data_IF_066046316069
#
_entry.id   IF_066046316069
#
_cell.length_a   1.000
_cell.length_b   1.000
_cell.length_c   1.000
_cell.angle_alpha   90.00
_cell.angle_beta   90.00
_cell.angle_gamma   90.00
#
_symmetry.space_group_name_H-M   'P 1'
#
loop_
_entity.id
_entity.type
_entity.pdbx_description
1 polymer ?
#
# COMPACT_ATOMS: atom_id res chain seq x y z
N UNK A 1 -66.61 25.12 -16.16
CA UNK A 1 -66.04 23.90 -16.43
C UNK A 1 -65.80 23.50 -14.98
N UNK A 2 -66.31 22.36 -14.55
CA UNK A 2 -66.04 21.82 -12.83
C UNK A 2 -64.49 21.22 -12.70
N UNK A 3 -64.34 21.84 -11.99
CA UNK A 3 -62.78 21.93 -11.60
C UNK A 3 -62.57 20.66 -10.41
N UNK A 4 -63.80 20.71 -9.60
CA UNK A 4 -64.08 19.42 -8.99
C UNK A 4 -63.69 17.82 -9.34
N UNK A 5 -64.82 17.27 -10.59
CA UNK A 5 -64.24 16.84 -11.55
C UNK A 5 -62.86 16.29 -11.66
N UNK A 6 -62.06 17.49 -12.02
CA UNK A 6 -60.78 17.28 -12.30
C UNK A 6 -60.04 16.63 -10.94
N UNK A 7 -60.44 17.24 -9.60
CA UNK A 7 -60.00 16.51 -8.60
C UNK A 7 -59.77 15.10 -8.11
N UNK A 8 -61.17 14.93 -8.56
CA UNK A 8 -61.42 12.99 -8.89
C UNK A 8 -61.53 12.78 -9.54
N UNK A 9 -60.62 12.81 -11.01
CA UNK A 9 -60.41 11.84 -11.86
C UNK A 9 -58.79 11.49 -11.32
N UNK A 10 -57.71 12.69 -10.73
CA UNK A 10 -56.36 12.87 -10.83
C UNK A 10 -56.84 12.09 -9.28
N UNK A 11 -57.12 12.17 -8.42
CA UNK A 11 -57.60 11.03 -7.27
C UNK A 11 -57.23 9.72 -7.47
N UNK A 12 -58.29 9.42 -8.60
CA UNK A 12 -59.10 7.89 -8.99
C UNK A 12 -57.57 7.74 -9.35
N UNK A 13 -56.92 8.34 -10.55
CA UNK A 13 -55.85 8.06 -11.26
C UNK A 13 -54.54 7.83 -10.74
N UNK A 14 -54.16 8.76 -9.86
CA UNK A 14 -52.95 8.66 -8.48
C UNK A 14 -53.43 7.50 -7.78
N UNK A 15 -54.34 6.86 -7.47
CA UNK A 15 -54.84 5.90 -6.60
C UNK A 15 -54.60 4.68 -7.24
N UNK A 16 -55.17 4.35 -8.91
CA UNK A 16 -55.07 3.40 -9.58
C UNK A 16 -53.62 3.35 -10.00
N UNK A 17 -52.57 4.21 -10.22
CA UNK A 17 -50.92 3.91 -9.88
C UNK A 17 -50.45 3.69 -9.22
N UNK A 18 -50.75 3.68 -8.06
CA UNK A 18 -49.46 3.41 -7.00
C UNK A 18 -49.72 1.76 -6.85
N UNK A 19 -51.00 1.36 -6.67
CA UNK A 19 -51.25 0.32 -6.62
C UNK A 19 -51.29 -0.85 -7.26
N UNK A 20 -51.12 -0.47 -9.12
CA UNK A 20 -50.50 -1.12 -10.20
C UNK A 20 -49.34 -1.24 -10.10
N UNK A 21 -48.30 -0.13 -9.60
CA UNK A 21 -46.62 -0.11 -9.88
C UNK A 21 -46.56 -1.18 -8.70
N UNK A 22 -47.18 -1.37 -6.85
CA UNK A 22 -46.55 -1.62 -6.32
C UNK A 22 -46.95 -3.25 -6.76
N UNK A 23 -47.67 -4.08 -7.27
CA UNK A 23 -48.08 -5.27 -7.62
C UNK A 23 -47.22 -5.36 -8.46
N UNK A 24 -46.84 -4.64 -10.03
CA UNK A 24 -45.88 -4.95 -11.27
C UNK A 24 -44.69 -4.89 -10.27
N UNK A 25 -44.47 -3.94 -9.11
CA UNK A 25 -43.01 -4.47 -8.43
C UNK A 25 -42.67 -6.01 -7.85
N UNK A 26 -43.78 -6.17 -7.37
CA UNK A 26 -43.63 -7.56 -6.45
C UNK A 26 -43.52 -8.84 -8.11
N UNK A 27 -44.94 -8.73 -8.68
CA UNK A 27 -44.07 -9.35 -10.22
C UNK A 27 -43.11 -9.51 -11.24
N UNK A 28 -42.49 -8.40 -10.62
CA UNK A 28 -40.87 -8.28 -11.38
C UNK A 28 -39.79 -8.97 -10.82
N UNK A 29 -39.89 -8.66 -9.20
CA UNK A 29 -39.06 -9.55 -8.21
C UNK A 29 -39.25 -10.79 -8.60
N UNK A 30 -40.17 -11.71 -8.82
CA UNK A 30 -40.98 -12.67 -8.59
C UNK A 30 -39.96 -13.15 -9.77
N UNK A 31 -40.24 -12.65 -11.09
CA UNK A 31 -39.55 -13.05 -12.36
C UNK A 31 -38.13 -12.82 -12.81
N UNK A 32 -37.60 -12.17 -11.62
CA UNK A 32 -36.58 -12.03 -12.34
C UNK A 32 -35.06 -12.93 -12.14
N UNK A 33 -34.17 -13.36 -13.39
CA UNK A 33 -33.23 -14.56 -13.11
C UNK A 33 -32.71 -14.19 -11.80
N UNK A 34 -32.60 -15.19 -11.06
CA UNK A 34 -31.47 -15.53 -9.68
C UNK A 34 -30.47 -15.83 -10.11
N UNK A 35 -29.94 -15.57 -11.55
CA UNK A 35 -28.39 -16.14 -11.30
C UNK A 35 -28.23 -15.12 -12.79
N UNK A 36 -26.97 -14.53 -13.42
CA UNK A 36 -26.87 -14.24 -14.71
C UNK A 36 -26.14 -15.46 -15.18
N UNK A 37 -26.44 -15.69 -16.62
CA UNK A 37 -26.06 -16.43 -17.14
C UNK A 37 -24.54 -16.84 -17.86
N UNK A 38 -23.89 -16.72 -16.67
CA UNK A 38 -22.44 -17.49 -16.44
C UNK A 38 -22.12 -18.82 -16.57
N UNK A 39 -21.79 -18.88 -18.09
CA UNK A 39 -21.41 -20.53 -18.23
C UNK A 39 -20.44 -20.78 -17.10
N UNK A 40 -20.80 -22.42 -16.79
CA UNK A 40 -20.57 -22.66 -15.54
C UNK A 40 -18.83 -22.94 -15.76
N UNK A 41 -18.34 -21.82 -15.20
CA UNK A 41 -16.32 -22.11 -15.03
C UNK A 41 -16.10 -22.63 -14.21
N UNK A 42 -17.09 -24.07 -13.63
CA UNK A 42 -15.85 -25.00 -12.92
C UNK A 42 -16.24 -26.09 -13.41
N UNK A 43 -16.71 -26.41 -14.75
CA UNK A 43 -16.51 -27.58 -16.06
C UNK A 43 -15.31 -27.03 -17.08
N UNK A 44 -14.93 -25.70 -17.10
CA UNK A 44 -14.46 -25.51 -17.87
C UNK A 44 -12.62 -24.87 -17.40
N UNK A 45 -12.62 -25.39 -15.78
CA UNK A 45 -11.67 -24.66 -15.18
C UNK A 45 -10.34 -26.39 -15.27
N UNK A 46 -9.77 -26.46 -15.74
CA UNK A 46 -8.92 -27.48 -15.95
C UNK A 46 -8.34 -27.88 -14.13
N UNK A 47 -8.16 -29.26 -13.86
CA UNK A 47 -7.62 -29.42 -12.43
C UNK A 47 -6.37 -28.82 -12.22
N UNK A 48 -5.76 -28.07 -11.57
CA UNK A 48 -4.42 -27.67 -11.40
C UNK A 48 -3.82 -28.69 -11.63
N UNK A 49 -2.42 -28.19 -12.24
CA UNK A 49 -1.33 -29.16 -12.61
C UNK A 49 -0.54 -29.58 -10.95
N UNK A 50 -1.08 -30.58 -10.36
CA UNK A 50 -0.48 -30.78 -9.13
C UNK A 50 1.40 -30.42 -9.46
N UNK A 51 2.58 -30.39 -8.36
CA UNK A 51 3.71 -30.43 -8.46
C UNK A 51 4.38 -31.74 -8.09
N UNK A 52 5.38 -32.53 -7.57
CA UNK A 52 5.66 -33.43 -7.34
C UNK A 52 5.55 -33.38 -5.41
N UNK A 53 5.28 -32.31 -5.01
CA UNK A 53 5.06 -32.28 -3.66
C UNK A 53 3.58 -32.11 -3.02
N UNK A 54 2.54 -32.23 -4.28
CA UNK A 54 1.11 -32.89 -4.01
C UNK A 54 0.54 -30.92 -4.22
N UNK A 55 1.61 -30.20 -4.40
CA UNK A 55 0.81 -28.63 -4.39
C UNK A 55 0.79 -28.32 -5.35
N UNK A 56 -0.19 -27.57 -6.08
CA UNK A 56 -1.00 -27.19 -7.30
C UNK A 56 0.35 -26.34 -7.70
N UNK A 57 0.44 -26.60 -8.16
CA UNK A 57 1.39 -25.68 -9.38
C UNK A 57 1.03 -24.46 -10.15
N UNK A 58 0.76 -23.52 -9.34
CA UNK A 58 0.65 -21.90 -9.70
C UNK A 58 1.49 -21.06 -10.78
N UNK A 59 1.02 -20.89 -11.60
CA UNK A 59 1.71 -20.55 -12.46
C UNK A 59 2.13 -19.04 -12.73
N UNK A 60 3.44 -18.79 -11.67
CA UNK A 60 4.21 -17.68 -11.10
C UNK A 60 4.71 -17.17 -12.29
N UNK A 61 4.33 -15.50 -12.38
CA UNK A 61 4.73 -14.90 -13.43
C UNK A 61 6.35 -14.23 -13.74
N UNK A 62 6.78 -14.25 -14.91
CA UNK A 62 8.11 -14.15 -14.84
C UNK A 62 9.40 -12.98 -13.87
N UNK A 63 9.74 -13.12 -13.56
CA UNK A 63 10.60 -12.25 -12.28
C UNK A 63 11.95 -11.65 -13.09
N UNK A 64 12.04 -10.30 -13.15
CA UNK A 64 13.46 -10.14 -13.47
C UNK A 64 14.50 -10.50 -12.24
N UNK A 65 15.51 -11.86 -12.58
CA UNK A 65 16.45 -12.00 -11.85
C UNK A 65 17.22 -11.48 -11.69
N UNK A 66 18.40 -11.93 -10.52
CA UNK A 66 19.79 -11.34 -10.40
C UNK A 66 20.05 -10.96 -10.84
N UNK A 67 20.22 -11.95 -12.21
CA UNK A 67 21.14 -12.34 -12.74
C UNK A 67 20.78 -11.56 -14.52
N UNK A 68 19.59 -10.77 -14.14
CA UNK A 68 19.06 -9.23 -15.89
C UNK A 68 18.33 -10.03 -16.66
N UNK A 69 18.14 -11.49 -15.79
CA UNK A 69 17.22 -12.57 -16.98
C UNK A 69 15.68 -12.18 -16.89
N UNK A 70 14.66 -12.77 -16.99
CA UNK A 70 13.11 -12.71 -16.79
C UNK A 70 13.01 -14.15 -16.75
N UNK A 71 12.65 -15.01 -15.57
CA UNK A 71 12.57 -16.01 -14.81
C UNK A 71 11.88 -16.06 -13.58
N UNK A 72 11.73 -17.52 -13.04
CA UNK A 72 10.97 -17.72 -11.42
C UNK A 72 12.46 -17.71 -10.62
N UNK A 73 12.54 -17.28 -9.35
CA UNK A 73 13.51 -17.46 -8.78
C UNK A 73 13.15 -18.97 -8.10
N UNK A 74 14.65 -19.39 -8.10
CA UNK A 74 15.05 -20.69 -7.80
C UNK A 74 14.45 -20.35 -5.77
N UNK A 75 13.96 -21.40 -5.11
CA UNK A 75 13.15 -21.49 -4.15
C UNK A 75 14.76 -22.01 -3.09
N UNK A 76 15.31 -20.97 -2.77
CA UNK A 76 16.19 -20.90 -1.54
C UNK A 76 15.79 -21.88 -0.26
N UNK A 77 16.17 -22.89 -0.40
CA UNK A 77 15.86 -23.87 1.20
C UNK A 77 16.33 -23.03 2.31
N UNK A 78 15.46 -23.96 3.32
CA UNK A 78 15.59 -22.94 4.42
C UNK A 78 17.28 -23.03 5.34
N UNK A 79 17.57 -22.17 5.44
CA UNK A 79 18.07 -22.39 6.45
C UNK A 79 18.33 -22.30 8.05
N UNK A 80 18.42 -23.17 8.57
CA UNK A 80 18.61 -23.46 10.15
C UNK A 80 18.89 -22.63 10.57
N UNK A 81 18.16 -21.68 11.35
CA UNK A 81 18.94 -20.77 11.78
C UNK A 81 19.09 -21.13 13.66
N UNK A 82 18.93 -21.90 13.84
CA UNK A 82 19.13 -22.58 15.27
C UNK A 82 20.26 -22.83 15.76
N UNK A 83 21.05 -21.56 16.38
CA UNK A 83 22.84 -21.95 16.77
C UNK A 83 22.56 -23.14 17.69
N UNK A 84 23.44 -23.93 17.56
CA UNK A 84 23.83 -25.59 17.87
C UNK A 84 24.60 -24.94 19.22
N UNK A 85 24.23 -25.31 20.19
CA UNK A 85 24.57 -25.33 21.74
C UNK A 85 25.91 -25.32 21.78
N UNK A 86 26.42 -26.00 21.49
CA UNK A 86 28.24 -26.62 21.10
C UNK A 86 28.96 -25.60 21.01
N UNK A 87 28.12 -24.61 20.00
CA UNK A 87 29.04 -23.78 19.31
C UNK A 87 28.76 -22.42 20.13
N UNK A 88 27.47 -22.51 20.68
CA UNK A 88 27.15 -21.16 21.49
C UNK A 88 27.88 -21.03 23.08
N UNK A 89 28.69 -21.73 23.53
CA UNK A 89 29.68 -21.71 24.56
C UNK A 89 31.36 -21.25 24.02
N UNK A 90 31.59 -22.15 22.93
CA UNK A 90 32.48 -21.73 21.93
C UNK A 90 32.76 -20.29 22.07
N UNK A 91 31.55 -19.45 20.94
CA UNK A 91 31.59 -18.05 20.70
C UNK A 91 31.19 -17.18 22.26
N UNK A 92 30.72 -17.73 23.02
CA UNK A 92 30.70 -16.95 24.26
C UNK A 92 32.43 -16.65 25.25
N UNK A 93 33.07 -17.57 25.19
CA UNK A 93 34.28 -18.02 25.82
C UNK A 93 35.19 -16.98 24.71
N UNK A 94 35.00 -17.26 23.54
CA UNK A 94 35.64 -16.34 22.90
C UNK A 94 36.00 -14.74 22.70
N UNK A 95 34.27 -14.46 22.84
CA UNK A 95 34.18 -13.51 23.13
C UNK A 95 34.18 -13.04 24.86
N UNK A 96 34.47 -13.42 25.82
CA UNK A 96 34.82 -13.38 26.69
C UNK A 96 36.15 -12.81 26.71
N UNK A 97 37.51 -13.11 26.25
CA UNK A 97 38.63 -13.12 26.09
C UNK A 97 39.18 -12.48 25.00
N UNK A 98 37.68 -11.83 24.09
CA UNK A 98 38.33 -10.32 22.97
C UNK A 98 38.57 -9.42 23.96
N UNK A 99 39.61 -8.76 23.45
CA UNK A 99 39.93 -7.52 24.08
C UNK A 99 38.89 -6.04 23.90
N UNK A 100 38.05 -6.33 22.73
CA UNK A 100 37.36 -5.79 21.64
C UNK A 100 35.58 -5.84 22.84
N UNK A 101 35.77 -6.59 24.01
CA UNK A 101 34.37 -7.13 24.35
C UNK A 101 33.38 -6.20 25.24
N UNK A 102 34.82 -5.53 26.34
CA UNK A 102 33.78 -3.98 27.11
C UNK A 102 33.39 -2.74 26.26
N UNK A 103 33.48 -2.84 24.63
CA UNK A 103 32.75 -1.88 24.06
C UNK A 103 31.60 -2.00 23.55
N UNK A 104 31.09 -3.80 23.83
CA UNK A 104 29.79 -3.55 23.18
C UNK A 104 29.13 -4.00 24.35
N UNK A 105 29.34 -3.82 25.53
CA UNK A 105 28.80 -4.60 27.01
C UNK A 105 27.48 -2.97 26.59
N UNK A 106 26.30 -2.79 27.05
CA UNK A 106 25.55 -2.01 27.19
C UNK A 106 25.52 -1.39 28.71
N UNK A 107 26.33 -2.06 29.67
CA UNK A 107 26.44 -1.69 30.80
C UNK A 107 27.81 -1.13 30.89
N UNK A 108 28.75 -1.05 29.84
CA UNK A 108 30.34 -1.11 30.41
C UNK A 108 30.68 0.85 30.34
N UNK A 109 31.27 1.36 31.31
CA UNK A 109 31.25 2.74 30.84
C UNK A 109 32.29 3.23 29.84
N UNK A 110 32.71 2.37 28.67
CA UNK A 110 33.13 2.29 27.78
C UNK A 110 32.59 2.28 26.43
N UNK A 111 31.20 1.75 27.08
CA UNK A 111 30.30 1.03 25.39
C UNK A 111 30.08 2.02 24.60
N UNK A 112 30.50 1.96 22.98
CA UNK A 112 29.83 2.61 21.78
C UNK A 112 28.78 3.04 21.43
N UNK A 113 27.14 2.33 22.54
CA UNK A 113 26.24 2.69 22.80
C UNK A 113 25.77 3.98 23.47
N UNK A 114 26.73 4.54 24.24
CA UNK A 114 26.91 5.65 25.22
C UNK A 114 27.35 7.08 24.22
N UNK A 115 27.68 7.03 23.23
CA UNK A 115 28.48 7.92 22.51
C UNK A 115 27.59 8.36 21.17
N UNK A 116 26.93 7.29 20.64
CA UNK A 116 26.05 7.49 18.97
C UNK A 116 25.27 9.21 18.91
N UNK A 117 25.11 9.80 20.32
CA UNK A 117 24.58 11.19 19.96
C UNK A 117 25.66 12.12 19.87
N UNK A 118 25.18 12.30 18.25
CA UNK A 118 26.48 13.20 17.43
C UNK A 118 27.74 12.50 16.88
N UNK A 119 27.39 12.06 15.69
CA UNK A 119 29.19 12.96 14.62
C UNK A 119 28.74 11.43 13.40
N UNK A 120 28.06 12.14 11.96
CA UNK A 120 28.77 11.53 10.93
C UNK A 120 29.09 10.25 10.92
N UNK A 121 27.93 9.69 9.90
CA UNK A 121 27.71 8.66 9.04
C UNK A 121 27.56 8.92 7.48
N UNK A 122 29.06 9.33 7.04
CA UNK A 122 28.44 10.46 5.52
C UNK A 122 29.13 8.59 4.66
N UNK A 123 27.72 7.68 4.75
CA UNK A 123 27.61 6.37 4.00
C UNK A 123 27.60 6.71 2.84
N UNK A 124 27.79 6.63 1.31
CA UNK A 124 27.06 6.56 0.35
C UNK A 124 26.91 4.87 -0.83
N UNK A 125 25.71 5.18 -0.03
CA UNK A 125 24.71 4.38 -0.75
C UNK A 125 23.87 4.85 -2.05
N UNK A 126 24.41 3.87 -2.99
CA UNK A 126 23.73 4.46 -4.58
C UNK A 126 22.03 4.24 -4.26
N UNK A 127 21.48 5.48 -4.76
CA UNK A 127 20.45 5.69 -4.66
C UNK A 127 19.35 4.74 -6.02
N UNK A 128 18.44 4.54 -5.71
CA UNK A 128 17.39 3.99 -6.84
C UNK A 128 17.47 4.99 -8.43
N UNK A 129 17.69 4.31 -9.04
CA UNK A 129 17.89 5.77 -10.35
C UNK A 129 16.14 6.28 -10.66
N UNK A 130 15.88 7.53 -9.94
CA UNK A 130 14.95 8.44 -10.30
C UNK A 130 15.32 8.99 -11.44
N UNK A 131 14.34 9.41 -12.69
CA UNK A 131 14.72 9.71 -13.41
C UNK A 131 14.97 11.57 -12.78
N UNK A 132 15.73 12.35 -13.57
CA UNK A 132 16.30 13.76 -13.06
C UNK A 132 14.74 14.29 -13.60
N UNK A 133 13.63 14.46 -13.32
CA UNK A 133 12.96 15.74 -12.98
C UNK A 133 13.76 16.75 -12.28
N UNK A 134 14.11 17.66 -12.87
CA UNK A 134 14.70 18.66 -11.84
C UNK A 134 13.54 19.19 -10.80
N UNK A 135 13.65 18.46 -9.92
CA UNK A 135 13.17 18.81 -8.65
C UNK A 135 13.51 20.28 -7.78
N UNK A 136 12.81 21.42 -8.28
CA UNK A 136 12.98 22.39 -7.00
C UNK A 136 12.80 22.13 -6.03
N UNK A 137 14.53 22.39 -5.55
CA UNK A 137 14.85 22.07 -3.73
C UNK A 137 13.65 23.30 -3.48
N UNK A 138 12.97 22.98 -2.69
CA UNK A 138 11.88 23.92 -1.69
C UNK A 138 13.47 24.21 -0.47
N UNK A 139 13.34 25.65 -0.07
CA UNK A 139 13.88 25.96 0.55
C UNK A 139 13.89 25.73 2.25
N UNK A 140 14.62 24.79 2.83
CA UNK A 140 14.55 24.03 3.59
C UNK A 140 14.70 24.97 5.20
N UNK A 141 14.06 26.34 5.14
CA UNK A 141 14.11 27.31 6.36
C UNK A 141 12.40 28.02 6.43
N UNK A 142 12.87 28.70 7.73
CA UNK A 142 11.66 29.16 8.20
C UNK A 142 10.15 28.16 8.33
N UNK A 143 9.61 28.89 9.61
CA UNK A 143 8.59 28.28 10.85
C UNK A 143 7.17 28.45 9.83
N UNK A 144 7.01 28.26 8.21
CA UNK A 144 6.48 28.90 7.07
C UNK A 144 6.25 28.00 6.08
N UNK A 145 6.54 26.61 5.96
CA UNK A 145 6.56 25.65 4.95
C UNK A 145 4.94 25.12 4.78
N UNK A 146 4.18 25.24 5.17
CA UNK A 146 3.01 24.89 5.31
C UNK A 146 2.50 26.04 4.76
N UNK A 147 2.48 26.80 4.67
CA UNK A 147 1.65 28.15 3.09
C UNK A 147 2.19 27.38 1.94
N UNK A 148 3.46 27.44 1.94
CA UNK A 148 4.10 26.75 0.68
C UNK A 148 3.67 25.51 0.05
N UNK A 149 3.13 24.83 1.18
CA UNK A 149 2.98 23.31 0.46
C UNK A 149 1.63 23.28 0.38
N UNK A 150 0.96 24.08 0.92
CA UNK A 150 -0.86 23.79 0.38
C UNK A 150 -1.09 25.14 -0.93
N UNK A 151 -0.05 25.71 -1.12
CA UNK A 151 -0.19 26.42 -2.33
C UNK A 151 0.78 25.67 -3.76
N UNK A 152 1.48 24.49 -3.44
CA UNK A 152 2.17 23.40 -4.57
C UNK A 152 0.60 22.19 -4.47
N UNK A 153 -0.44 21.92 -3.22
CA UNK A 153 -1.01 21.13 -3.33
C UNK A 153 -2.28 21.35 -4.58
N UNK A 154 -2.39 22.75 -3.97
CA UNK A 154 -3.79 23.89 -4.63
C UNK A 154 -3.66 23.46 -6.40
N UNK A 155 -2.10 23.65 -6.88
CA UNK A 155 -1.57 23.43 -8.29
C UNK A 155 -1.83 22.11 -8.15
N UNK A 156 -1.27 20.93 -7.80
CA UNK A 156 -1.70 19.93 -8.22
C UNK A 156 -3.37 19.06 -8.56
N UNK A 157 -3.33 19.91 -7.74
CA UNK A 157 -5.46 20.11 -7.95
C UNK A 157 -5.86 20.38 -9.58
N UNK A 158 -5.33 21.67 -9.69
CA UNK A 158 -5.65 21.81 -11.23
C UNK A 158 -5.03 21.18 -12.26
N UNK A 159 -4.37 19.82 -11.92
CA UNK A 159 -4.04 19.29 -12.84
C UNK A 159 -4.94 17.94 -13.14
N UNK A 160 -5.12 17.57 -14.34
CA UNK A 160 -5.38 16.97 -15.20
C UNK A 160 -5.85 15.15 -14.02
N UNK A 161 -6.87 14.28 -14.13
CA UNK A 161 -7.06 13.12 -13.61
C UNK A 161 -5.70 12.43 -13.25
N UNK A 162 -4.57 12.02 -14.52
CA UNK A 162 -3.80 11.17 -14.35
C UNK A 162 -2.24 11.16 -13.68
N UNK A 163 -2.65 12.87 -13.74
CA UNK A 163 -1.17 13.84 -13.33
C UNK A 163 -1.31 13.72 -11.67
N UNK A 164 -2.00 14.43 -11.42
CA UNK A 164 -3.10 14.30 -9.91
C UNK A 164 -2.08 13.99 -8.76
N UNK A 165 -2.34 12.41 -9.33
CA UNK A 165 -2.33 11.65 -8.14
C UNK A 165 -0.38 11.61 -7.54
N UNK A 166 0.77 11.41 -9.17
CA UNK A 166 1.65 12.00 -8.58
C UNK A 166 2.25 13.10 -8.40
N UNK A 167 1.70 14.16 -8.86
CA UNK A 167 1.80 15.22 -8.31
C UNK A 167 1.63 15.44 -6.81
N UNK A 168 0.80 14.95 -6.50
CA UNK A 168 0.01 14.65 -4.68
C UNK A 168 1.06 13.89 -3.91
N UNK A 169 1.64 12.88 -4.55
CA UNK A 169 1.98 12.35 -3.97
C UNK A 169 4.21 12.48 -3.61
N UNK A 170 4.39 13.39 -4.91
CA UNK A 170 6.01 14.43 -5.02
C UNK A 170 5.73 14.98 -3.80
N UNK A 171 4.82 16.45 -4.07
CA UNK A 171 4.40 17.18 -2.57
C UNK A 171 4.73 16.47 -1.22
N UNK A 172 4.08 15.69 -1.04
CA UNK A 172 3.50 14.94 0.37
C UNK A 172 5.20 14.96 0.77
N UNK A 173 5.74 13.56 -0.44
CA UNK A 173 7.34 13.30 0.12
C UNK A 173 8.19 14.34 0.43
N UNK A 174 7.88 15.64 -0.65
CA UNK A 174 9.33 16.62 -0.43
C UNK A 174 8.76 17.50 1.36
N UNK A 175 7.78 17.64 1.32
CA UNK A 175 7.77 18.33 2.46
C UNK A 175 6.93 17.75 3.52
N UNK A 176 5.95 16.75 3.88
CA UNK A 176 6.15 15.66 4.69
C UNK A 176 7.51 15.23 5.33
N UNK A 177 7.94 14.48 4.31
CA UNK A 177 9.73 13.94 4.63
C UNK A 177 10.26 14.65 5.47
N UNK A 178 10.77 16.07 4.75
CA UNK A 178 11.56 17.15 4.79
C UNK A 178 11.10 17.31 6.31
N UNK A 179 9.94 17.53 6.79
CA UNK A 179 9.66 17.87 7.95
C UNK A 179 9.07 17.15 9.00
N UNK A 180 9.20 16.18 8.87
CA UNK A 180 8.80 15.12 9.67
C UNK A 180 7.22 14.93 10.16
N UNK A 181 6.38 15.46 9.49
CA UNK A 181 5.36 16.14 9.10
C UNK A 181 4.26 14.79 9.29
N UNK A 182 4.78 14.10 8.77
CA UNK A 182 3.63 12.69 8.53
C UNK A 182 2.79 11.98 9.53
N UNK A 183 1.26 12.12 9.31
CA UNK A 183 0.72 11.77 10.63
C UNK A 183 0.08 12.86 11.76
N UNK A 184 0.83 14.27 11.94
CA UNK A 184 0.78 15.03 12.56
C UNK A 184 -0.05 16.26 11.53
N UNK A 185 0.08 16.36 10.33
CA UNK A 185 -0.77 17.55 9.53
C UNK A 185 -1.81 16.88 8.29
N UNK A 186 -2.77 17.35 8.81
CA UNK A 186 -3.90 16.25 7.99
C UNK A 186 -3.97 16.41 6.74
N UNK A 187 -2.94 17.04 6.05
CA UNK A 187 -2.97 16.83 4.19
C UNK A 187 -1.45 15.98 4.65
N UNK A 188 -0.75 15.22 5.69
CA UNK A 188 0.07 14.18 5.47
C UNK A 188 -0.55 12.84 6.19
N UNK A 189 -1.21 12.12 5.35
CA UNK A 189 -1.77 10.68 6.05
C UNK A 189 -0.64 9.49 5.82
N UNK A 190 -1.00 8.76 6.89
CA UNK A 190 0.10 7.30 7.49
C UNK A 190 -0.22 6.45 6.59
#
# INVERSE_FOLDING_TARGET
MSWRLLFFTLLLLAGAATLAGLQAGEWLIAHAPTQANLKNLSEEDPSPVLGPDGIPVMKEPPQPLMNGLIGIPEKNYSINWKIKKSTEAQMLSQLKNDPLAPLIDPNSPNSIYANQSASNAKGNFPAPIHNPVSVPVAPSNSNNWEASFHAELAECRKKGFGERGECVRRVRNNYCSANNAWGKVRDCER
#
